data_IF_667506987648
#
_entry.id   IF_667506987648
#
_cell.length_a   1.000
_cell.length_b   1.000
_cell.length_c   1.000
_cell.angle_alpha   90.00
_cell.angle_beta   90.00
_cell.angle_gamma   90.00
#
_symmetry.space_group_name_H-M   'P 1'
#
loop_
_entity.id
_entity.type
_entity.pdbx_description
1 polymer ?
#
# COMPACT_ATOMS: atom_id res chain seq x y z
N UNK A 1 14.56 8.07 1.03
CA UNK A 1 13.64 8.77 0.92
C UNK A 1 12.85 8.61 0.05
N UNK A 2 11.20 8.76 0.52
CA UNK A 2 10.61 8.31 -0.55
C UNK A 2 9.16 9.50 -1.06
N UNK A 3 9.82 10.03 -2.36
CA UNK A 3 8.58 11.35 -2.42
C UNK A 3 7.33 10.85 -3.18
N UNK A 4 6.55 11.93 -3.09
CA UNK A 4 5.25 11.61 -3.64
C UNK A 4 4.60 13.39 -4.02
N UNK A 5 2.87 13.06 -4.04
CA UNK A 5 2.26 14.49 -4.33
C UNK A 5 1.12 14.08 -3.61
N UNK A 6 0.28 15.20 -3.27
CA UNK A 6 -1.07 15.32 -3.10
C UNK A 6 -1.78 15.85 -4.59
N UNK A 7 -2.76 14.74 -4.69
CA UNK A 7 -3.32 14.70 -5.72
C UNK A 7 -4.54 16.02 -5.98
N UNK A 8 -5.59 16.07 -7.02
CA UNK A 8 -6.59 16.69 -6.97
C UNK A 8 -7.55 16.78 -6.40
N UNK A 9 -7.52 15.32 -5.90
CA UNK A 9 -8.92 14.57 -4.62
C UNK A 9 -8.37 14.90 -3.24
N UNK A 10 -7.27 15.96 -3.69
CA UNK A 10 -6.70 16.11 -1.89
C UNK A 10 -6.26 14.45 -1.51
N UNK A 11 -5.73 14.11 -2.16
CA UNK A 11 -5.49 12.35 -1.75
C UNK A 11 -3.68 12.10 -1.83
N UNK A 12 -3.07 11.58 -0.83
CA UNK A 12 -1.43 11.49 -0.92
C UNK A 12 -1.22 10.12 -1.76
N UNK A 13 -0.37 10.47 -2.80
CA UNK A 13 0.43 9.33 -3.39
C UNK A 13 1.57 9.68 -3.86
N UNK A 14 2.47 7.69 -3.26
CA UNK A 14 3.47 7.58 -3.67
C UNK A 14 3.92 6.71 -4.44
N UNK A 15 4.87 6.55 -5.43
CA UNK A 15 5.22 5.20 -6.13
C UNK A 15 5.24 3.92 -5.30
N UNK A 16 4.85 3.02 -5.20
CA UNK A 16 4.75 1.87 -4.51
C UNK A 16 5.89 0.59 -5.93
N UNK A 17 6.39 0.21 -6.05
CA UNK A 17 7.43 -0.92 -6.53
C UNK A 17 6.75 -2.24 -6.17
N UNK A 18 6.24 -3.12 -6.38
CA UNK A 18 5.39 -4.13 -6.54
C UNK A 18 6.13 -5.79 -7.47
N UNK A 19 6.91 -6.42 -6.65
CA UNK A 19 7.18 -7.72 -7.87
C UNK A 19 6.21 -8.91 -7.86
N UNK A 20 6.00 -8.80 -9.24
CA UNK A 20 4.92 -10.08 -9.83
C UNK A 20 5.82 -11.57 -9.02
N UNK A 21 4.57 -12.63 -9.33
CA UNK A 21 5.26 -13.73 -8.75
C UNK A 21 6.43 -14.29 -10.15
N UNK A 22 6.97 -13.51 -11.46
CA UNK A 22 8.49 -14.25 -11.77
C UNK A 22 9.08 -13.04 -11.38
N UNK A 23 8.94 -12.25 -10.20
CA UNK A 23 10.44 -11.26 -10.03
C UNK A 23 10.60 -10.15 -10.54
N UNK A 24 9.58 -10.13 -11.63
CA UNK A 24 9.20 -8.79 -12.61
C UNK A 24 9.03 -7.64 -11.80
N UNK A 25 9.32 -6.14 -11.53
CA UNK A 25 9.23 -5.25 -10.75
C UNK A 25 8.20 -4.22 -11.37
N UNK A 26 7.02 -3.72 -10.79
CA UNK A 26 5.90 -2.92 -11.37
C UNK A 26 6.09 -1.46 -10.54
N UNK A 27 5.89 -0.42 -10.95
CA UNK A 27 5.95 0.56 -9.97
C UNK A 27 4.12 1.20 -10.14
N UNK A 28 3.47 1.16 -9.37
CA UNK A 28 1.87 1.89 -9.08
C UNK A 28 2.30 3.11 -8.24
N UNK A 29 0.63 3.85 -8.61
CA UNK A 29 0.78 4.94 -7.41
C UNK A 29 -0.17 4.53 -6.51
N UNK A 30 0.06 4.47 -5.42
CA UNK A 30 -0.52 4.16 -4.22
C UNK A 30 -0.96 5.40 -3.79
N UNK A 31 -2.39 5.55 -2.80
CA UNK A 31 -2.30 6.34 -1.67
C UNK A 31 -1.93 5.79 -0.04
N UNK A 32 -1.39 6.55 -0.04
CA UNK A 32 -1.21 6.41 1.77
C UNK A 32 -2.49 6.33 2.76
N UNK A 33 -2.89 5.71 3.55
CA UNK A 33 -4.13 6.20 4.15
C UNK A 33 -3.76 5.29 5.69
N UNK A 34 -3.69 6.33 6.19
CA UNK A 34 -3.42 6.14 7.72
C UNK A 34 -4.58 5.79 8.39
N UNK A 35 -5.85 5.14 8.18
CA UNK A 35 -6.82 4.66 8.52
C UNK A 35 -6.67 2.98 8.53
N UNK A 36 -5.78 2.89 6.81
CA UNK A 36 -5.79 1.60 6.66
C UNK A 36 -4.24 0.84 7.89
N UNK A 37 -4.34 -0.05 8.61
CA UNK A 37 -3.47 -0.66 9.95
C UNK A 37 -2.50 -1.76 9.26
N UNK A 38 -2.90 -2.56 8.08
CA UNK A 38 -2.30 -3.21 7.14
C UNK A 38 -1.30 -2.43 6.47
N UNK A 39 -0.47 -3.70 5.91
CA UNK A 39 0.49 -3.00 5.07
C UNK A 39 0.54 -2.68 3.31
N UNK A 40 -0.13 -3.28 2.84
CA UNK A 40 -0.68 -3.00 1.33
C UNK A 40 -2.23 -3.10 1.57
N UNK A 41 -2.87 -2.67 0.24
CA UNK A 41 -4.71 -3.36 -0.11
C UNK A 41 -3.61 -3.07 -1.43
N UNK A 42 -4.55 -4.05 -2.55
CA UNK A 42 -4.59 -4.18 -3.96
C UNK A 42 -5.81 -4.89 -4.39
N UNK A 43 -6.32 -4.62 -5.53
CA UNK A 43 -7.85 -4.92 -6.17
C UNK A 43 -7.35 -6.45 -6.53
N UNK A 44 -8.71 -6.65 -6.12
CA UNK A 44 -8.33 -8.47 -6.89
C UNK A 44 -7.92 -8.71 -8.35
N UNK A 45 -8.22 -7.57 -9.49
CA UNK A 45 -7.76 -7.84 -10.83
C UNK A 45 -6.29 -7.36 -10.70
N UNK A 46 -5.63 -6.75 -10.09
CA UNK A 46 -4.22 -6.50 -9.92
C UNK A 46 -3.32 -7.73 -9.58
N UNK A 47 -4.14 -8.31 -8.29
CA UNK A 47 -3.70 -9.63 -7.53
C UNK A 47 -3.19 -10.74 -8.67
N UNK A 48 -4.54 -10.91 -9.14
CA UNK A 48 -4.43 -12.05 -10.26
C UNK A 48 -3.05 -11.95 -11.53
N UNK A 49 -3.58 -9.96 -12.32
CA UNK A 49 -2.85 -10.68 -13.26
C UNK A 49 -1.43 -10.62 -12.96
N UNK A 50 -0.89 -9.94 -11.55
CA UNK A 50 1.12 -10.13 -11.11
C UNK A 50 0.81 -11.67 -10.48
N UNK A 51 -0.17 -12.24 -10.54
CA UNK A 51 0.48 -14.18 -10.23
C UNK A 51 0.66 -13.97 -8.80
N UNK A 52 0.26 -13.26 -8.13
CA UNK A 52 0.57 -12.91 -6.52
C UNK A 52 -0.22 -14.56 -5.91
N UNK A 53 0.74 -14.86 -4.86
CA UNK A 53 0.30 -16.17 -3.96
C UNK A 53 -0.81 -15.80 -2.86
N UNK A 54 -1.66 -16.58 -3.05
CA UNK A 54 -2.81 -16.74 -1.75
C UNK A 54 -1.52 -17.22 -0.82
N UNK A 55 -2.07 -16.55 0.42
CA UNK A 55 -1.79 -16.89 1.88
C UNK A 55 -2.73 -17.62 2.98
N UNK A 56 -3.81 -16.95 3.32
CA UNK A 56 -4.39 -16.94 4.02
C UNK A 56 -6.05 -16.06 4.21
N UNK A 57 -7.29 -16.72 4.75
CA UNK A 57 -7.93 -15.42 5.17
C UNK A 57 -7.78 -15.34 6.23
N UNK A 58 -8.65 -14.03 6.80
CA UNK A 58 -8.93 -13.19 7.52
C UNK A 58 -10.12 -12.55 7.60
N UNK A 59 -10.30 -11.22 8.59
CA UNK A 59 -11.37 -10.48 8.57
C UNK A 59 -10.63 -9.33 8.98
N UNK A 60 -11.44 -7.78 8.38
CA UNK A 60 -11.55 -6.69 8.14
C UNK A 60 -12.36 -6.19 9.03
N UNK A 61 -12.49 -5.25 9.85
CA UNK A 61 -13.35 -4.76 10.62
C UNK A 61 -13.44 -2.99 9.77
N UNK A 62 -14.25 -2.68 9.02
CA UNK A 62 -14.74 -1.48 8.74
C UNK A 62 -15.19 -0.71 9.44
N UNK A 63 -15.12 1.13 9.37
CA UNK A 63 -15.25 2.11 10.26
C UNK A 63 -17.18 1.82 10.81
N UNK A 64 -18.15 1.15 10.61
CA UNK A 64 -19.14 0.71 10.25
C UNK A 64 -19.26 -0.21 11.48
N UNK A 65 -18.38 -0.90 11.56
CA UNK A 65 -18.41 -1.93 12.64
C UNK A 65 -18.59 -3.37 12.17
N UNK A 66 -18.96 -3.32 10.91
CA UNK A 66 -19.15 -4.62 10.12
C UNK A 66 -17.71 -5.30 9.89
N UNK A 67 -17.70 -6.48 10.29
CA UNK A 67 -17.00 -7.42 10.05
C UNK A 67 -16.64 -8.20 8.70
N UNK A 68 -15.77 -8.17 7.73
CA UNK A 68 -16.10 -9.24 6.36
C UNK A 68 -14.75 -10.15 6.35
N UNK A 69 -14.70 -11.28 6.32
CA UNK A 69 -13.83 -12.28 5.44
C UNK A 69 -13.20 -11.95 4.19
N UNK A 70 -11.66 -11.62 4.24
CA UNK A 70 -10.89 -11.08 3.07
C UNK A 70 -9.71 -12.52 2.66
N UNK A 71 -9.33 -12.48 1.67
CA UNK A 71 -8.44 -13.01 1.70
C UNK A 71 -6.80 -12.10 1.33
N UNK A 72 -5.87 -12.96 2.52
CA UNK A 72 -4.41 -12.39 2.34
C UNK A 72 -3.55 -12.97 0.91
N UNK A 73 -2.71 -12.40 0.42
CA UNK A 73 -1.68 -12.42 -0.16
C UNK A 73 -0.60 -12.64 0.32
N UNK A 74 0.19 -12.86 -0.58
CA UNK A 74 2.19 -12.38 -0.14
C UNK A 74 2.66 -11.73 -1.50
N UNK A 75 3.38 -10.66 -1.11
CA UNK A 75 4.10 -9.87 -1.94
C UNK A 75 5.26 -9.40 -1.72
N UNK A 76 5.98 -9.01 -2.50
CA UNK A 76 7.10 -8.35 -2.16
C UNK A 76 7.13 -7.63 -3.04
N UNK A 77 7.52 -6.03 -2.37
CA UNK A 77 7.41 -4.95 -2.76
C UNK A 77 8.73 -4.08 -2.14
N UNK A 78 9.01 -3.12 -3.09
CA UNK A 78 10.44 -2.42 -2.77
C UNK A 78 9.68 -1.00 -1.99
N UNK A 79 10.36 -1.04 -0.75
CA UNK A 79 9.95 0.12 -0.24
C UNK A 79 11.10 1.19 0.47
N UNK A 80 11.93 1.76 0.30
CA UNK A 80 12.64 2.71 0.49
C UNK A 80 13.90 2.14 0.09
N UNK A 81 13.91 1.21 -1.12
CA UNK A 81 15.12 1.01 -2.01
C UNK A 81 15.42 -0.73 -1.32
N UNK A 82 14.66 -1.41 -0.01
CA UNK A 82 15.08 -2.50 0.58
C UNK A 82 13.41 -3.31 0.19
N UNK A 83 13.70 -4.05 -0.78
CA UNK A 83 12.77 -5.78 -0.71
C UNK A 83 12.49 -6.41 0.30
N UNK A 84 10.77 -5.91 0.82
CA UNK A 84 10.34 -6.77 1.65
C UNK A 84 8.89 -7.54 1.23
N UNK A 85 9.22 -9.04 2.15
CA UNK A 85 7.67 -9.46 1.77
C UNK A 85 6.76 -9.28 2.54
N UNK A 86 5.60 -8.79 2.44
CA UNK A 86 4.73 -8.64 3.14
C UNK A 86 2.79 -8.97 3.14
N UNK A 87 2.48 -8.87 4.14
CA UNK A 87 1.13 -9.33 3.49
C UNK A 87 0.01 -8.55 2.35
N UNK A 88 -0.71 -8.83 1.78
CA UNK A 88 -1.78 -7.96 1.00
C UNK A 88 -3.63 -8.53 1.32
N UNK A 89 -3.83 -7.27 1.80
CA UNK A 89 -4.89 -7.32 1.58
C UNK A 89 -5.63 -7.13 0.36
N UNK A 90 -6.56 -8.17 0.20
CA UNK A 90 -7.04 -8.04 -1.17
C UNK A 90 -8.77 -7.21 -1.35
N UNK A 91 -8.65 -6.01 -1.55
CA UNK A 91 -9.58 -5.17 -1.24
C UNK A 91 -9.79 -4.61 -2.64
N UNK A 92 -10.82 -4.40 -3.08
CA UNK A 92 -11.31 -3.62 -4.42
C UNK A 92 -11.24 -2.15 -4.13
N UNK A 93 -10.92 -1.20 -5.06
CA UNK A 93 -10.33 0.08 -5.24
C UNK A 93 -9.22 0.72 -5.38
N UNK A 94 -8.48 1.43 -4.85
CA UNK A 94 -7.10 1.80 -4.75
C UNK A 94 -6.37 1.25 -4.53
N UNK A 95 -5.06 1.00 -4.66
CA UNK A 95 -3.83 0.41 -3.86
C UNK A 95 -4.01 1.95 -2.79
N UNK A 96 -3.45 0.72 -1.80
CA UNK A 96 -3.42 1.56 -0.09
C UNK A 96 -2.32 1.19 0.17
N UNK A 97 -1.29 2.01 0.87
CA UNK A 97 0.02 1.89 1.77
C UNK A 97 -1.16 1.97 3.57
N UNK A 98 -1.14 0.85 4.14
CA UNK A 98 -1.23 1.18 5.81
C UNK A 98 -0.36 1.71 6.27
N UNK A 99 -0.33 1.33 8.05
CA UNK A 99 0.30 2.07 8.89
C UNK A 99 1.28 1.14 9.23
N UNK A 100 1.30 -0.28 9.11
CA UNK A 100 2.00 -1.62 9.06
C UNK A 100 3.34 -1.04 8.35
N UNK A 101 3.47 -0.82 6.46
CA UNK A 101 4.51 -0.84 5.68
C UNK A 101 5.29 0.73 6.42
N UNK A 102 4.20 1.91 7.08
CA UNK A 102 4.75 3.12 7.30
C UNK A 102 5.57 3.16 8.40
N UNK A 103 5.77 2.44 9.07
CA UNK A 103 6.36 1.54 10.40
C UNK A 103 7.20 2.28 10.44
N UNK A 104 8.23 2.85 11.55
CA UNK A 104 9.80 3.42 11.37
C UNK A 104 9.90 4.58 10.00
N UNK A 105 8.60 5.16 10.12
CA UNK A 105 9.35 6.36 8.67
C UNK A 105 8.35 7.90 9.32
N UNK A 106 8.47 8.86 9.45
CA UNK A 106 8.24 10.08 9.24
C UNK A 106 7.44 10.20 7.88
N UNK A 107 6.21 10.72 7.82
CA UNK A 107 5.21 11.59 7.00
C UNK A 107 5.30 12.92 6.95
N UNK A 108 5.90 13.68 6.06
CA UNK A 108 5.46 14.71 6.20
C UNK A 108 4.90 15.31 4.31
N UNK A 109 3.61 15.98 4.55
CA UNK A 109 2.98 16.31 3.76
C UNK A 109 2.54 17.61 3.04
N UNK A 110 2.66 18.39 2.37
CA UNK A 110 2.02 19.88 2.30
C UNK A 110 0.89 19.99 1.62
N UNK A 111 -0.25 19.94 2.46
CA UNK A 111 -1.88 19.38 2.24
C UNK A 111 -2.08 20.73 0.99
N UNK A 112 -1.97 20.79 0.03
CA UNK A 112 -2.49 21.53 -1.02
C UNK A 112 -2.11 20.62 -2.59
N UNK A 113 -3.22 20.59 -3.10
CA UNK A 113 -2.70 20.15 -5.00
C UNK A 113 -1.48 20.32 -5.14
N UNK A 114 -0.85 19.08 -5.39
CA UNK A 114 0.72 19.61 -6.35
C UNK A 114 1.68 19.53 -4.89
N UNK A 115 1.39 19.57 -3.64
CA UNK A 115 1.96 19.38 -2.29
C UNK A 115 2.90 18.68 -2.16
N UNK A 116 4.08 18.45 -2.04
CA UNK A 116 5.03 17.17 -1.74
C UNK A 116 4.81 16.59 -0.89
N UNK A 117 5.06 15.59 -0.84
CA UNK A 117 4.84 14.22 0.02
C UNK A 117 6.54 13.77 0.89
N UNK A 118 6.81 13.38 1.46
CA UNK A 118 8.36 12.99 2.08
C UNK A 118 7.93 11.72 3.04
N UNK A 119 8.35 10.89 2.89
CA UNK A 119 8.65 9.39 3.89
C UNK A 119 9.87 9.39 3.87
N UNK A 120 10.42 9.74 4.86
CA UNK A 120 11.80 9.33 5.61
C UNK A 120 11.88 8.54 6.83
N UNK A 121 12.94 7.73 6.74
CA UNK A 121 13.29 6.86 7.79
C UNK A 121 13.93 7.74 8.92
N UNK A 122 12.72 6.91 9.99
CA UNK A 122 13.34 7.57 11.32
C UNK A 122 14.73 6.84 11.78
N UNK A 123 15.94 7.93 11.95
CA UNK A 123 17.41 7.83 12.38
C UNK A 123 17.19 6.63 13.90
#
# INVERSE_FOLDING_TARGET
MIYGAVDSRNEIRVPLPVRDAAGYEQVFEALVDTGFDGWVALPYALISSLQIPWRTEGEVRFGDGRVEKIDYYEAAVVWDGVERIIDVHALDGDILIGMALMYGYDLRVRVAVGGVVEIEAIP
#
